data_IF_569191839834
#
_entry.id   IF_569191839834
#
_cell.length_a   1.000
_cell.length_b   1.000
_cell.length_c   1.000
_cell.angle_alpha   90.00
_cell.angle_beta   90.00
_cell.angle_gamma   90.00
#
_symmetry.space_group_name_H-M   'P 1'
#
loop_
_entity.id
_entity.type
_entity.pdbx_description
1 polymer ?
#
# COMPACT_ATOMS: atom_id res chain seq x y z
N UNK A 1 -0.49 -20.83 30.43
CA UNK A 1 -0.47 -19.79 29.75
C UNK A 1 0.04 -20.19 28.41
N UNK A 2 -0.76 -20.49 27.31
CA UNK A 2 -0.91 -21.31 26.14
C UNK A 2 -0.52 -19.58 25.44
N UNK A 3 0.57 -19.54 24.90
CA UNK A 3 1.03 -18.02 23.96
C UNK A 3 0.14 -18.61 22.61
N UNK A 4 -0.68 -18.26 22.08
CA UNK A 4 -1.16 -18.55 20.93
C UNK A 4 -0.59 -17.68 19.60
N UNK A 5 0.09 -18.73 19.38
CA UNK A 5 1.23 -18.63 18.28
C UNK A 5 0.04 -18.55 16.75
N UNK A 6 -1.40 -18.39 17.16
CA UNK A 6 -2.05 -18.52 16.34
C UNK A 6 -2.22 -17.00 15.11
N UNK A 7 -1.86 -15.93 15.80
CA UNK A 7 -1.96 -14.79 15.16
C UNK A 7 -0.72 -14.32 14.28
N UNK A 8 0.33 -15.12 14.31
CA UNK A 8 1.27 -14.93 13.11
C UNK A 8 1.38 -15.69 11.96
N UNK A 9 0.32 -16.13 11.19
CA UNK A 9 -0.07 -16.87 9.94
C UNK A 9 -0.19 -15.14 9.63
N UNK A 10 0.86 -15.05 8.71
CA UNK A 10 1.00 -13.64 7.68
C UNK A 10 0.02 -14.44 6.79
N UNK A 11 -0.99 -12.97 6.90
CA UNK A 11 -1.74 -12.99 6.06
C UNK A 11 -1.75 -12.41 4.59
N UNK A 12 -3.01 -13.05 3.52
CA UNK A 12 -2.02 -12.52 2.17
C UNK A 12 -1.75 -11.14 1.84
N UNK A 13 -2.22 -10.08 2.62
CA UNK A 13 -1.95 -8.97 2.36
C UNK A 13 -0.42 -8.57 2.66
N UNK A 14 -0.09 -9.45 4.08
CA UNK A 14 1.30 -9.05 4.74
C UNK A 14 2.38 -9.59 3.61
N UNK A 15 2.41 -10.77 3.06
CA UNK A 15 3.03 -11.54 2.00
C UNK A 15 2.75 -10.15 0.99
N UNK A 16 1.56 -9.81 0.41
CA UNK A 16 1.58 -8.95 -0.93
C UNK A 16 2.46 -7.77 -0.32
N UNK A 17 2.20 -6.93 0.79
CA UNK A 17 3.32 -6.07 1.11
C UNK A 17 4.88 -6.81 1.10
N UNK A 18 5.11 -7.76 1.85
CA UNK A 18 6.55 -8.25 1.93
C UNK A 18 7.49 -8.12 0.55
N UNK A 19 6.49 -9.00 -0.17
CA UNK A 19 7.09 -9.09 -1.76
C UNK A 19 7.34 -7.81 -2.59
N UNK A 20 6.52 -6.44 -2.22
CA UNK A 20 5.97 -6.05 -2.85
C UNK A 20 7.31 -4.87 -2.58
N UNK A 21 7.83 -4.79 -0.73
CA UNK A 21 9.08 -4.60 -0.41
C UNK A 21 10.38 -4.80 -1.01
N UNK A 22 10.23 -6.24 -1.19
CA UNK A 22 11.47 -7.05 -1.31
C UNK A 22 11.42 -6.78 -2.88
N UNK A 23 10.43 -6.84 -3.89
CA UNK A 23 10.58 -5.92 -5.27
C UNK A 23 11.17 -4.79 -5.75
N UNK A 24 10.65 -4.00 -4.57
CA UNK A 24 11.49 -2.23 -4.61
C UNK A 24 12.89 -2.30 -4.55
N UNK A 25 13.38 -3.61 -3.06
CA UNK A 25 14.41 -3.17 -3.29
C UNK A 25 15.54 -3.87 -3.79
N UNK A 26 15.11 -5.29 -4.59
CA UNK A 26 15.60 -5.69 -5.58
C UNK A 26 16.15 -4.82 -6.62
N UNK A 27 14.98 -4.37 -7.22
CA UNK A 27 14.90 -3.55 -8.33
C UNK A 27 15.63 -2.31 -8.31
N UNK A 28 15.76 -1.80 -7.01
CA UNK A 28 16.70 -0.31 -7.11
C UNK A 28 18.09 -0.90 -6.30
N UNK A 29 18.52 -2.46 -6.09
CA UNK A 29 19.89 -2.56 -5.74
C UNK A 29 20.23 -3.34 -7.26
N UNK A 30 19.60 -3.81 -8.15
CA UNK A 30 20.51 -4.51 -9.16
C UNK A 30 19.86 -3.24 -10.43
N UNK A 31 19.43 -2.53 -10.13
CA UNK A 31 19.28 -1.15 -11.51
C UNK A 31 18.43 -1.56 -12.46
N UNK A 32 17.56 -2.35 -12.39
CA UNK A 32 16.61 -2.84 -12.80
C UNK A 32 15.57 -1.78 -13.83
N UNK A 33 15.56 -1.74 -14.68
CA UNK A 33 14.68 -0.71 -15.28
C UNK A 33 13.08 -0.85 -15.01
N UNK A 34 12.46 -0.64 -14.37
CA UNK A 34 10.93 -0.88 -14.03
C UNK A 34 9.64 -0.01 -14.72
N UNK A 35 10.48 0.43 -16.04
CA UNK A 35 9.70 1.05 -17.01
C UNK A 35 8.42 0.13 -17.24
N UNK A 36 6.88 0.36 -17.19
CA UNK A 36 6.94 2.01 -17.22
C UNK A 36 6.90 2.95 -15.96
N UNK A 37 6.39 2.05 -15.25
CA UNK A 37 6.48 2.30 -13.57
C UNK A 37 7.66 3.31 -13.04
N UNK A 38 7.30 4.38 -12.10
CA UNK A 38 8.19 5.25 -11.64
C UNK A 38 8.53 4.57 -10.02
N UNK A 39 10.05 4.37 -9.71
CA UNK A 39 10.65 3.73 -8.60
C UNK A 39 9.61 4.70 -7.45
N UNK A 40 9.93 5.75 -7.42
CA UNK A 40 9.32 7.12 -6.55
C UNK A 40 7.98 6.84 -6.25
N UNK A 41 7.05 6.67 -7.65
CA UNK A 41 6.19 6.46 -7.82
C UNK A 41 5.41 5.18 -6.86
N UNK A 42 5.96 3.95 -6.88
CA UNK A 42 5.91 2.64 -6.07
C UNK A 42 6.18 2.95 -4.53
N UNK A 43 7.00 2.82 -4.42
CA UNK A 43 7.53 3.40 -2.91
C UNK A 43 6.66 4.19 -1.93
N UNK A 44 6.32 5.21 -3.09
CA UNK A 44 4.68 5.79 -2.65
C UNK A 44 3.59 4.49 -2.04
N UNK A 45 3.65 4.39 -3.15
CA UNK A 45 2.11 2.81 -3.04
C UNK A 45 2.59 2.22 -2.10
N UNK A 46 3.96 1.70 -1.69
CA UNK A 46 4.27 0.83 -0.66
C UNK A 46 4.22 1.54 0.63
N UNK A 47 4.59 2.93 0.85
CA UNK A 47 4.24 3.54 2.15
C UNK A 47 2.99 3.85 2.85
N UNK A 48 2.04 3.84 1.37
CA UNK A 48 0.45 4.17 1.78
C UNK A 48 0.13 2.52 2.40
N UNK A 49 0.47 1.60 1.66
CA UNK A 49 0.21 -0.09 2.11
C UNK A 49 0.58 -0.29 3.41
N UNK A 50 1.76 -0.14 3.65
CA UNK A 50 2.34 -0.34 5.42
C UNK A 50 1.69 0.64 6.21
N UNK A 51 1.24 1.72 5.87
CA UNK A 51 0.44 2.84 7.19
C UNK A 51 -0.52 2.43 6.99
N UNK A 52 -1.67 1.90 5.87
CA UNK A 52 -3.07 1.39 6.35
C UNK A 52 -3.19 -0.14 6.52
N UNK A 53 -1.80 -0.99 6.38
CA UNK A 53 -1.71 -1.84 7.28
C UNK A 53 -1.26 -2.04 8.79
N UNK A 54 -0.84 -0.68 9.57
CA UNK A 54 -0.46 -1.00 10.68
C UNK A 54 -1.72 -0.38 11.33
N UNK A 55 -2.96 0.36 10.50
CA UNK A 55 -4.33 1.17 11.22
C UNK A 55 -5.44 0.46 11.07
N UNK A 56 -5.51 -1.35 10.49
CA UNK A 56 -5.89 -2.22 10.70
C UNK A 56 -7.61 -2.19 11.50
N UNK A 57 -6.64 -2.32 12.65
CA UNK A 57 -7.70 -2.50 13.75
C UNK A 57 -9.01 -1.82 13.69
N UNK A 58 -9.12 -0.87 13.11
CA UNK A 58 -10.42 -0.40 13.01
C UNK A 58 -11.16 0.04 11.31
N UNK A 59 -10.66 -0.60 10.38
CA UNK A 59 -11.43 0.18 9.29
C UNK A 59 -11.58 -0.76 8.13
N UNK A 60 -12.78 -1.15 7.50
CA UNK A 60 -12.85 -1.92 6.43
C UNK A 60 -12.08 -1.86 5.33
N UNK A 61 -11.46 -3.22 5.65
CA UNK A 61 -10.52 -3.49 4.65
C UNK A 61 -10.79 -3.48 2.66
N UNK A 62 -12.10 -3.78 2.62
CA UNK A 62 -12.03 -3.93 1.33
C UNK A 62 -12.26 -2.69 0.30
N UNK A 63 -12.62 -1.36 1.30
CA UNK A 63 -12.41 0.15 0.71
C UNK A 63 -10.52 0.33 0.05
N UNK A 64 -10.13 -0.25 1.46
CA UNK A 64 -8.72 0.27 1.03
C UNK A 64 -8.32 -0.43 0.29
N UNK A 65 -8.49 -1.54 -0.49
CA UNK A 65 -8.10 -2.62 -1.65
C UNK A 65 -8.45 -1.40 -2.48
N UNK A 66 -9.63 -1.22 -3.19
CA UNK A 66 -10.03 0.10 -4.54
C UNK A 66 -8.93 0.79 -4.21
N UNK A 67 -9.03 1.86 -3.46
CA UNK A 67 -7.55 2.98 -3.23
C UNK A 67 -6.29 2.37 -3.33
N UNK A 68 -6.32 1.49 -3.17
CA UNK A 68 -4.57 1.07 -3.09
C UNK A 68 -4.41 0.75 -4.46
N UNK A 69 -5.35 -0.01 -5.42
CA UNK A 69 -5.40 -0.49 -6.29
C UNK A 69 -5.79 0.59 -7.51
N UNK A 70 -6.27 1.50 -7.42
CA UNK A 70 -5.88 2.26 -8.29
C UNK A 70 -5.06 3.34 -8.12
N UNK A 71 -4.22 3.65 -6.80
CA UNK A 71 -2.98 4.27 -6.57
C UNK A 71 -2.25 3.67 -7.21
N UNK A 72 -1.86 2.19 -7.11
CA UNK A 72 -0.98 1.30 -8.28
C UNK A 72 -0.94 1.53 -9.46
N UNK A 73 -2.67 1.57 -10.40
CA UNK A 73 -2.57 2.08 -11.39
C UNK A 73 -2.18 3.65 -12.06
N UNK A 74 -2.52 4.13 -11.16
CA UNK A 74 -2.01 5.86 -10.76
C UNK A 74 -0.52 5.80 -11.05
N UNK A 75 -0.13 5.23 -10.59
CA UNK A 75 1.97 5.07 -10.68
C UNK A 75 2.34 5.25 -11.66
N UNK A 76 1.73 4.69 -13.00
CA UNK A 76 2.16 4.54 -14.20
C UNK A 76 2.03 6.29 -14.80
N UNK A 77 1.05 6.76 -14.13
CA UNK A 77 0.70 8.00 -14.92
C UNK A 77 1.29 9.74 -14.15
N UNK A 78 1.16 9.33 -12.74
CA UNK A 78 1.16 10.26 -11.67
C UNK A 78 2.84 10.15 -11.10
N UNK A 79 3.17 11.55 -10.84
CA UNK A 79 4.64 11.88 -10.12
C UNK A 79 4.22 11.20 -8.57
N UNK A 80 5.62 10.96 -8.24
CA UNK A 80 4.97 10.65 -6.51
C UNK A 80 4.11 11.15 -5.71
N UNK A 81 4.71 12.86 -5.89
CA UNK A 81 3.43 13.74 -5.39
C UNK A 81 2.11 13.95 -5.41
N UNK A 82 1.95 13.79 -6.97
CA UNK A 82 0.13 13.87 -7.07
C UNK A 82 -0.02 11.98 -6.55
N UNK A 83 0.23 11.27 -6.23
CA UNK A 83 -0.19 10.15 -5.68
C UNK A 83 -0.28 9.96 -4.19
N UNK A 84 0.62 10.70 -3.79
CA UNK A 84 0.68 10.83 -2.61
C UNK A 84 -0.87 11.96 -1.57
N UNK A 85 -1.44 12.73 -2.72
CA UNK A 85 -2.22 13.56 -2.56
C UNK A 85 -3.53 12.97 -3.17
N UNK A 86 -3.16 12.34 -4.13
CA UNK A 86 -4.15 11.18 -4.07
C UNK A 86 -4.76 10.23 -2.89
N UNK A 87 -3.79 9.36 -2.37
CA UNK A 87 -3.79 8.54 -1.51
C UNK A 87 -4.75 9.45 -0.20
N UNK A 88 -4.21 10.37 -0.01
CA UNK A 88 -4.66 11.18 1.23
C UNK A 88 -6.44 11.84 1.11
N UNK A 89 -6.55 12.68 0.01
CA UNK A 89 -7.49 13.09 -0.64
C UNK A 89 -8.55 11.72 -0.86
N UNK A 90 -8.34 10.44 -1.32
CA UNK A 90 -9.23 9.34 -0.92
C UNK A 90 -9.23 8.99 0.76
N UNK A 91 -8.13 9.03 1.23
CA UNK A 91 -8.47 8.98 2.88
C UNK A 91 -9.25 9.44 3.68
N UNK A 92 -9.21 11.05 3.04
CA UNK A 92 -10.05 11.80 3.76
C UNK A 92 -11.53 11.22 3.27
N UNK A 93 -12.20 11.43 1.98
CA UNK A 93 -13.14 10.90 1.59
C UNK A 93 -13.89 9.65 2.64
N UNK A 94 -12.24 9.02 2.00
CA UNK A 94 -13.25 7.50 2.80
C UNK A 94 -13.81 7.63 4.68
N UNK A 95 -12.89 8.74 5.23
CA UNK A 95 -13.02 8.75 6.52
C UNK A 95 -14.34 8.97 6.47
N UNK A 96 -14.92 10.38 5.73
CA UNK A 96 -15.84 11.40 5.83
C UNK A 96 -17.72 10.31 5.49
N UNK A 97 -17.11 9.25 4.26
CA UNK A 97 -18.26 8.79 4.39
C UNK A 97 -18.84 7.41 5.18
N UNK A 98 -17.79 6.94 5.95
CA UNK A 98 -17.39 5.72 7.00
C UNK A 98 -17.77 6.09 8.25
N UNK A 99 -18.13 7.27 8.75
CA UNK A 99 -18.03 8.16 9.69
C UNK A 99 -19.65 8.50 9.60
N UNK A 100 -20.66 8.44 8.84
CA UNK A 100 -21.76 8.19 8.78
C UNK A 100 -22.00 6.72 8.59
#
# INVERSE_FOLDING_TARGET
MQIKLDRFILDEKDFFIFFMGLFLLAAFILRVSIAPFRLESLVVVFLFLLVTRSLISSLKFTSYFYIAFLGFLFSLFLSPYGLALYFLIAMIIYRKTNLI
#
